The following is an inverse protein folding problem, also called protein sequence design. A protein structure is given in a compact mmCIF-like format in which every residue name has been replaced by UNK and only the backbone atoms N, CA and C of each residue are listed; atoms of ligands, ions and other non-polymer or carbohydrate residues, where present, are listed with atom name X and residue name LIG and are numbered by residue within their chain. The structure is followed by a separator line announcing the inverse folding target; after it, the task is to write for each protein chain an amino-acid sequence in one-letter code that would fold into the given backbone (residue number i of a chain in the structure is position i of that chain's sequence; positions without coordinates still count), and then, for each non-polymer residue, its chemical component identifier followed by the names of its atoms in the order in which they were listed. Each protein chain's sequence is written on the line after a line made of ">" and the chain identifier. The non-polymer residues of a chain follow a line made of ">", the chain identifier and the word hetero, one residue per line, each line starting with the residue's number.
data_IF_375083789747
#
_entry.id   IF_375083789747
#
_cell.length_a   1.000
_cell.length_b   1.000
_cell.length_c   1.000
_cell.angle_alpha   90.00
_cell.angle_beta   90.00
_cell.angle_gamma   90.00
#
_symmetry.space_group_name_H-M   'P 1'
#
loop_
_entity.id
_entity.type
_entity.pdbx_description
1 polymer ?
#
# COMPACT_ATOMS: atom_id res chain seq x y z
N UNK A 1 -39.89 19.49 3.65
CA UNK A 1 -38.41 19.86 4.08
C UNK A 1 -37.74 19.01 2.82
N UNK A 2 -36.55 20.61 2.23
CA UNK A 2 -36.06 20.23 1.08
C UNK A 2 -34.85 19.23 1.40
N UNK A 3 -34.68 17.84 0.89
CA UNK A 3 -33.93 16.78 1.12
C UNK A 3 -32.32 17.53 -0.04
N UNK A 4 -31.87 18.81 0.01
CA UNK A 4 -30.40 19.17 -0.23
C UNK A 4 -29.55 17.77 -0.49
N UNK A 5 -29.90 17.56 -2.14
CA UNK A 5 -28.70 16.78 -2.75
C UNK A 5 -27.70 18.31 -3.04
N UNK A 6 -26.54 17.32 -2.74
CA UNK A 6 -25.21 18.22 -2.28
C UNK A 6 -25.27 18.71 -3.84
N UNK A 7 -24.80 20.01 -3.96
CA UNK A 7 -24.43 21.17 -5.01
C UNK A 7 -23.46 20.49 -5.51
N UNK A 8 -23.60 20.40 -7.35
CA UNK A 8 -22.58 20.05 -8.39
C UNK A 8 -21.06 20.35 -7.77
N UNK A 9 -20.98 21.62 -6.90
CA UNK A 9 -20.17 22.59 -6.56
C UNK A 9 -19.18 21.18 -5.15
N UNK A 10 -20.12 20.89 -4.48
CA UNK A 10 -19.60 20.24 -3.31
C UNK A 10 -19.18 18.57 -3.55
N UNK A 11 -19.65 17.79 -4.78
CA UNK A 11 -19.20 16.74 -5.47
C UNK A 11 -17.68 17.07 -6.11
N UNK A 12 -17.47 18.30 -6.81
CA UNK A 12 -16.00 18.67 -7.51
C UNK A 12 -15.57 18.67 -6.46
N UNK A 13 -15.65 19.40 -5.30
CA UNK A 13 -14.91 19.48 -3.96
C UNK A 13 -14.12 17.70 -3.88
N UNK A 14 -14.86 16.90 -3.81
CA UNK A 14 -14.45 15.65 -3.70
C UNK A 14 -14.09 15.02 -4.37
N UNK A 15 -13.56 15.14 -5.99
CA UNK A 15 -12.98 15.07 -6.63
C UNK A 15 -11.42 14.79 -6.46
N UNK A 16 -10.56 14.17 -6.10
CA UNK A 16 -9.21 14.26 -5.97
C UNK A 16 -8.18 14.53 -6.89
N UNK A 17 -7.46 15.94 -6.70
CA UNK A 17 -6.92 16.60 -7.46
C UNK A 17 -5.78 15.56 -8.45
N UNK A 18 -5.82 15.35 -9.30
CA UNK A 18 -4.32 14.47 -9.81
C UNK A 18 -3.81 15.70 -10.01
N UNK A 19 -2.91 15.06 -10.26
CA UNK A 19 -1.06 15.44 -10.41
C UNK A 19 -1.08 15.85 -11.96
N UNK A 20 -1.17 16.93 -12.71
CA UNK A 20 -0.72 16.93 -13.67
C UNK A 20 0.78 16.55 -14.32
N UNK A 21 0.86 15.85 -15.20
CA UNK A 21 2.11 14.84 -15.44
C UNK A 21 3.22 16.08 -15.88
N UNK A 22 2.91 17.46 -15.60
CA UNK A 22 4.10 18.80 -15.61
C UNK A 22 4.21 19.22 -14.07
N UNK A 23 3.67 18.76 -13.30
CA UNK A 23 3.49 19.14 -11.39
C UNK A 23 4.17 18.84 -11.01
N UNK A 24 5.74 19.00 -10.54
CA UNK A 24 6.43 18.44 -9.62
C UNK A 24 6.84 17.83 -9.00
N UNK A 25 6.49 16.75 -10.04
CA UNK A 25 7.33 14.91 -9.47
C UNK A 25 8.40 14.56 -10.71
N UNK A 26 9.34 14.80 -11.31
CA UNK A 26 10.17 14.56 -11.76
C UNK A 26 10.02 12.46 -11.73
N UNK A 27 9.66 11.84 -13.04
CA UNK A 27 9.57 10.42 -12.86
C UNK A 27 11.01 10.46 -12.59
N UNK A 28 11.19 9.54 -11.34
CA UNK A 28 13.08 8.58 -11.06
C UNK A 28 12.94 7.54 -11.41
N UNK A 29 13.62 7.00 -12.95
CA UNK A 29 13.89 5.68 -13.41
C UNK A 29 14.73 5.00 -12.17
N UNK A 30 14.15 3.89 -11.12
CA UNK A 30 14.88 3.20 -10.90
C UNK A 30 16.12 2.66 -11.81
N UNK A 31 17.65 3.10 -10.75
CA UNK A 31 18.66 2.74 -11.27
C UNK A 31 18.88 1.00 -11.63
N UNK A 32 19.07 0.31 -12.31
CA UNK A 32 19.46 -0.51 -12.84
C UNK A 32 20.82 -1.35 -11.85
N UNK A 33 20.57 -1.93 -10.83
CA UNK A 33 21.91 -2.26 -10.31
C UNK A 33 22.22 -3.92 -10.00
N UNK A 34 23.46 -4.22 -9.99
CA UNK A 34 23.78 -5.35 -9.93
C UNK A 34 23.03 -5.92 -8.63
N UNK A 35 22.25 -7.16 -9.26
CA UNK A 35 21.35 -8.15 -7.40
C UNK A 35 22.17 -8.24 -6.66
N UNK A 36 22.55 -7.98 -5.76
CA UNK A 36 23.22 -8.51 -5.00
C UNK A 36 22.78 -8.58 -3.34
N UNK A 37 21.37 -8.58 -3.28
CA UNK A 37 20.62 -8.84 -2.44
C UNK A 37 18.93 -9.22 -2.85
N UNK A 38 18.48 -10.05 -2.56
CA UNK A 38 17.18 -10.28 -2.71
C UNK A 38 16.03 -9.50 -2.23
N UNK A 39 15.37 -8.67 -3.21
CA UNK A 39 14.43 -8.15 -2.91
C UNK A 39 13.23 -8.24 -1.64
N UNK A 40 12.83 -7.75 -0.43
CA UNK A 40 11.79 -8.45 0.29
C UNK A 40 10.85 -7.80 -0.57
N UNK A 41 9.31 -8.61 -0.64
CA UNK A 41 8.26 -7.96 -0.88
C UNK A 41 7.16 -8.43 0.13
N UNK A 42 6.94 -7.39 0.70
CA UNK A 42 5.66 -7.25 1.80
C UNK A 42 4.39 -6.87 1.19
N UNK A 43 3.58 -7.75 1.65
CA UNK A 43 1.80 -7.11 1.18
C UNK A 43 1.03 -6.36 2.80
N UNK A 44 0.61 -5.83 2.14
CA UNK A 44 -0.52 -5.38 3.36
C UNK A 44 -1.78 -5.81 3.25
N UNK A 45 -2.29 -6.73 4.63
CA UNK A 45 -4.13 -6.61 4.16
C UNK A 45 -4.74 -6.26 5.65
N UNK A 46 -5.74 -5.68 5.59
CA UNK A 46 -6.51 -5.38 6.44
C UNK A 46 -8.13 -4.86 6.40
N UNK A 47 -8.83 -4.64 7.23
CA UNK A 47 -10.14 -3.99 7.08
C UNK A 47 -10.00 -2.63 5.77
N UNK A 48 -10.97 -2.67 5.04
CA UNK A 48 -11.54 -1.28 4.73
C UNK A 48 -11.38 -0.03 5.48
N UNK A 49 -10.54 0.96 5.57
CA UNK A 49 -10.29 2.00 6.15
C UNK A 49 -9.61 2.06 7.58
N UNK A 50 -8.84 0.83 7.58
CA UNK A 50 -7.95 0.70 8.99
C UNK A 50 -6.73 1.25 8.83
N UNK A 51 -6.33 2.19 8.06
CA UNK A 51 -5.34 2.41 7.70
C UNK A 51 -3.97 1.97 7.11
N UNK A 52 -4.07 0.87 6.22
CA UNK A 52 -3.43 0.01 5.36
C UNK A 52 -2.04 1.08 4.58
N UNK A 53 -2.43 1.26 3.82
CA UNK A 53 -1.90 2.95 3.20
C UNK A 53 -1.06 3.94 4.18
N UNK A 54 -1.69 4.42 4.81
CA UNK A 54 -1.28 4.93 5.82
C UNK A 54 0.12 4.52 6.90
N UNK A 55 -0.10 3.18 6.76
CA UNK A 55 1.24 2.30 7.56
C UNK A 55 2.57 2.11 6.49
N UNK A 56 1.97 1.61 5.63
CA UNK A 56 2.83 1.89 4.26
C UNK A 56 3.70 3.08 4.14
N UNK A 57 2.61 4.33 3.66
CA UNK A 57 3.56 5.53 3.30
C UNK A 57 4.28 5.82 4.62
N UNK A 58 4.02 5.83 5.85
CA UNK A 58 4.75 6.01 7.00
C UNK A 58 5.85 4.80 7.16
N UNK A 59 5.98 3.41 7.03
CA UNK A 59 7.04 2.95 6.88
C UNK A 59 7.74 2.88 5.24
N UNK A 60 7.35 2.98 4.62
CA UNK A 60 8.48 3.15 3.02
C UNK A 60 9.21 4.67 3.39
N UNK A 61 8.77 5.69 4.11
CA UNK A 61 9.26 7.06 4.51
C UNK A 61 10.49 6.72 5.61
N UNK A 62 9.84 5.55 6.46
CA UNK A 62 11.36 5.63 7.83
C UNK A 62 12.16 4.65 6.77
N UNK A 63 11.81 3.12 6.38
CA UNK A 63 12.94 2.63 6.03
C UNK A 63 13.84 3.58 4.52
N UNK A 64 13.41 4.59 3.84
CA UNK A 64 13.58 4.94 3.23
C UNK A 64 14.78 6.18 3.42
N UNK A 65 14.66 7.03 4.80
CA UNK A 65 14.97 7.38 5.83
C UNK A 65 16.63 6.35 6.30
N UNK A 66 16.27 5.92 6.35
CA UNK A 66 17.06 4.72 6.83
C UNK A 66 18.46 4.15 5.61
N UNK A 67 18.23 4.65 4.67
CA UNK A 67 19.05 4.11 3.60
C UNK A 67 18.74 2.92 2.58
N UNK A 68 17.65 2.64 2.82
CA UNK A 68 17.09 1.61 2.16
C UNK A 68 16.20 1.56 0.41
N UNK A 69 16.61 1.27 -0.50
CA UNK A 69 15.82 1.49 -1.45
C UNK A 69 14.58 0.94 -1.94
N UNK A 70 13.08 1.46 -1.09
CA UNK A 70 12.27 1.40 -1.50
C UNK A 70 11.29 1.33 -2.48
N UNK A 71 10.11 0.93 -2.68
CA UNK A 71 9.03 1.09 -3.65
C UNK A 71 8.23 1.04 -3.31
N UNK A 72 6.80 1.64 -3.23
CA UNK A 72 5.70 1.32 -2.29
C UNK A 72 4.79 1.25 -3.39
N UNK A 73 3.89 -0.01 -4.05
CA UNK A 73 2.55 0.07 -4.91
C UNK A 73 1.60 -0.20 -4.28
N UNK A 74 0.43 0.64 -4.98
CA UNK A 74 -0.73 1.34 -4.20
C UNK A 74 -1.36 0.22 -5.36
N UNK A 75 -2.06 -1.02 -5.18
CA UNK A 75 -2.81 -2.11 -5.31
C UNK A 75 -4.24 -1.65 -5.63
N UNK A 76 -5.00 -1.06 -5.06
CA UNK A 76 -6.31 -0.28 -4.72
C UNK A 76 -6.68 0.25 -6.05
N UNK A 77 -8.10 -0.50 -6.44
CA UNK A 77 -8.27 0.65 -7.64
C UNK A 77 -8.67 2.01 -7.11
N UNK A 78 -9.07 2.53 -6.26
CA UNK A 78 -8.90 3.37 -5.76
C UNK A 78 -7.75 4.49 -5.91
N UNK A 79 -6.52 3.63 -6.13
CA UNK A 79 -5.42 4.65 -6.12
C UNK A 79 -4.92 5.89 -5.23
N UNK A 80 -4.58 5.40 -4.44
CA UNK A 80 -5.01 6.60 -3.57
C UNK A 80 -3.54 6.08 -1.99
N UNK A 81 -2.81 5.04 -2.13
CA UNK A 81 -2.24 4.70 -1.64
C UNK A 81 -1.07 5.27 -1.51
N UNK A 82 -0.38 5.95 -2.43
CA UNK A 82 0.83 7.22 -2.70
C UNK A 82 0.00 8.24 -2.02
N UNK A 83 -0.68 9.10 -2.45
CA UNK A 83 -1.25 10.24 -2.08
C UNK A 83 -0.55 10.84 -1.03
N UNK A 84 -0.38 10.09 0.34
CA UNK A 84 0.43 10.76 1.83
C UNK A 84 1.79 11.21 1.36
N UNK A 85 1.88 10.53 0.50
CA UNK A 85 3.92 10.85 0.52
C UNK A 85 3.32 12.24 -0.72
N UNK A 86 2.11 12.05 -1.54
CA UNK A 86 2.62 13.52 -2.71
C UNK A 86 1.58 14.26 -2.14
N UNK A 87 1.08 14.73 -0.70
CA UNK A 87 0.35 15.81 0.11
C UNK A 87 -1.06 15.76 -0.94
N UNK A 88 -1.38 14.36 -0.74
CA UNK A 88 -2.89 14.20 -1.17
C UNK A 88 -2.88 14.07 -2.44
N UNK A 89 -1.97 14.43 -3.40
CA UNK A 89 -2.32 14.17 -4.88
C UNK A 89 -1.93 12.90 -5.33
N UNK A 90 -2.61 12.27 -6.54
CA UNK A 90 -2.80 11.43 -6.67
C UNK A 90 -1.55 11.13 -7.86
N UNK A 91 -0.79 10.50 -8.02
CA UNK A 91 -0.16 9.71 -9.43
C UNK A 91 -0.97 9.31 -10.55
N UNK A 92 -0.11 9.37 -11.61
CA UNK A 92 -0.94 8.45 -12.93
C UNK A 92 -0.70 7.29 -12.40
N UNK A 93 -1.95 6.48 -13.17
CA UNK A 93 -1.36 5.01 -12.68
C UNK A 93 -1.20 4.27 -14.19
N UNK A 94 -0.44 2.87 -13.75
CA UNK A 94 0.16 2.04 -14.48
C UNK A 94 -1.45 1.96 -15.58
N UNK A 95 -2.38 1.49 -15.45
CA UNK A 95 -3.41 1.16 -16.26
C UNK A 95 -4.27 2.23 -16.98
N UNK A 96 -4.23 3.57 -16.33
CA UNK A 96 -4.58 4.76 -17.26
C UNK A 96 -3.12 5.10 -18.40
N UNK A 97 -2.35 5.12 -17.79
CA UNK A 97 -1.00 5.24 -18.77
C UNK A 97 -0.74 4.33 -19.54
N UNK A 98 -0.92 3.17 -19.27
CA UNK A 98 -1.01 2.16 -20.55
C UNK A 98 -1.50 1.96 -21.88
N UNK A 99 -3.26 2.19 -21.42
CA UNK A 99 -4.50 2.81 -22.28
C UNK A 99 -4.01 4.02 -22.95
N UNK A 100 -3.73 5.33 -22.37
CA UNK A 100 -2.93 6.44 -22.88
C UNK A 100 -2.25 6.04 -23.81
N UNK A 101 -1.09 5.41 -23.79
CA UNK A 101 -0.04 5.38 -24.63
C UNK A 101 -0.49 4.29 -25.72
N UNK A 102 -0.81 3.17 -25.35
CA UNK A 102 -1.24 2.29 -26.35
C UNK A 102 -2.29 3.17 -27.60
N UNK A 103 -3.16 3.65 -27.16
CA UNK A 103 -3.68 4.85 -28.09
C UNK A 103 -2.71 5.46 -29.09
N UNK A 104 -2.26 6.00 -28.36
CA UNK A 104 -1.35 6.99 -29.22
C UNK A 104 -0.33 5.84 -30.01
N UNK A 105 0.33 4.91 -30.11
CA UNK A 105 1.22 3.85 -30.61
C UNK A 105 2.30 3.99 -29.63
N UNK A 106 2.63 4.14 -28.65
CA UNK A 106 3.70 5.23 -27.82
C UNK A 106 3.73 3.41 -26.32
N UNK A 107 5.00 3.33 -26.28
CA UNK A 107 5.63 2.48 -25.47
C UNK A 107 5.51 2.76 -24.22
N UNK A 108 4.97 2.09 -22.88
CA UNK A 108 5.03 2.65 -21.72
C UNK A 108 6.30 2.31 -20.98
N UNK A 109 7.16 3.78 -20.29
CA UNK A 109 8.44 3.52 -19.85
C UNK A 109 8.07 3.88 -18.13
N UNK A 110 9.29 3.06 -17.65
CA UNK A 110 9.56 3.09 -16.15
C UNK A 110 8.84 4.53 -15.81
N UNK A 111 9.50 5.41 -16.53
CA UNK A 111 9.62 7.21 -15.74
C UNK A 111 7.77 7.55 -15.99
N UNK A 112 7.37 6.65 -16.67
CA UNK A 112 5.64 7.38 -17.39
C UNK A 112 4.62 6.63 -16.16
N UNK A 113 5.50 5.98 -14.66
CA UNK A 113 4.59 4.93 -13.69
C UNK A 113 5.15 5.17 -12.45
N UNK A 114 6.82 5.77 -12.83
CA UNK A 114 6.88 5.49 -11.42
C UNK A 114 7.66 6.52 -10.85
N UNK A 115 7.35 7.06 -9.30
CA UNK A 115 7.49 8.59 -9.27
C UNK A 115 8.48 8.68 -7.96
N UNK A 116 9.22 9.72 -7.33
CA UNK A 116 10.05 9.32 -6.09
C UNK A 116 9.33 11.00 -5.46
N UNK A 117 9.47 10.41 -4.27
CA UNK A 117 9.70 11.55 -3.18
C UNK A 117 10.44 11.24 -1.73
N UNK A 118 10.64 11.59 -1.11
CA UNK A 118 11.46 11.77 0.17
C UNK A 118 12.48 10.38 -0.10
N UNK A 119 12.82 10.05 -1.10
CA UNK A 119 13.66 8.79 -1.32
C UNK A 119 12.85 7.52 -1.33
N UNK A 120 11.52 7.90 -1.44
CA UNK A 120 10.66 6.36 -1.73
C UNK A 120 10.37 6.60 -3.12
N UNK A 121 10.15 5.46 -3.97
CA UNK A 121 9.88 5.35 -5.27
C UNK A 121 8.12 4.76 -5.08
N UNK A 122 7.43 5.03 -6.00
CA UNK A 122 6.02 4.87 -5.51
C UNK A 122 5.29 5.05 -6.81
N UNK A 123 4.27 4.16 -6.98
CA UNK A 123 3.14 3.76 -8.30
C UNK A 123 2.03 3.23 -7.71
N UNK A 124 1.36 3.52 -8.85
CA UNK A 124 -0.33 3.12 -8.27
C UNK A 124 -0.65 2.17 -9.93
N UNK A 125 -1.02 1.10 -9.46
CA UNK A 125 -1.48 -0.10 -10.46
C UNK A 125 -3.02 0.77 -11.28
N UNK A 126 -3.59 1.27 -10.65
CA UNK A 126 -4.80 1.38 -10.80
C UNK A 126 -6.05 0.66 -11.05
N UNK A 127 -6.93 0.21 -11.64
CA UNK A 127 -8.03 -0.24 -12.01
C UNK A 127 -8.82 0.32 -12.96
N UNK A 128 -10.19 -0.38 -13.15
CA UNK A 128 -11.08 -0.43 -14.48
C UNK A 128 -11.67 0.74 -13.91
N UNK A 129 -12.63 1.40 -14.83
CA UNK A 129 -13.23 2.80 -14.53
C UNK A 129 -14.29 2.30 -13.54
N UNK A 130 -15.09 2.66 -12.73
CA UNK A 130 -16.26 2.50 -11.88
C UNK A 130 -17.39 1.81 -12.67
N UNK A 131 -17.87 0.37 -12.59
CA UNK A 131 -19.00 -0.14 -13.09
C UNK A 131 -18.50 -0.62 -14.27
N UNK A 132 -17.09 -0.51 -14.78
CA UNK A 132 -16.33 -1.37 -15.56
C UNK A 132 -15.24 -2.62 -15.29
N UNK A 133 -15.44 -3.43 -14.99
CA UNK A 133 -15.07 -4.55 -14.80
C UNK A 133 -14.67 -5.02 -12.97
N UNK A 134 -13.57 -6.28 -13.13
CA UNK A 134 -13.11 -6.59 -12.08
C UNK A 134 -11.81 -6.39 -11.49
N UNK A 135 -11.85 -5.55 -10.24
CA UNK A 135 -10.82 -4.94 -9.87
C UNK A 135 -9.40 -5.58 -9.68
N UNK A 136 -9.94 -7.05 -9.77
CA UNK A 136 -8.93 -8.30 -9.43
C UNK A 136 -8.08 -8.14 -11.03
N UNK A 137 -8.94 -8.15 -12.20
CA UNK A 137 -8.17 -8.42 -13.32
C UNK A 137 -7.01 -6.74 -13.98
N UNK A 138 -7.71 -5.30 -13.05
CA UNK A 138 -6.75 -4.54 -12.66
C UNK A 138 -5.55 -4.49 -12.32
N UNK A 139 -5.45 -5.11 -11.30
CA UNK A 139 -4.34 -5.79 -10.89
C UNK A 139 -3.52 -6.47 -11.39
N UNK A 140 -3.82 -7.66 -11.80
CA UNK A 140 -3.24 -8.93 -13.24
C UNK A 140 -2.82 -8.02 -13.60
N UNK A 141 -2.81 -7.18 -14.94
CA UNK A 141 -2.98 -6.44 -15.93
C UNK A 141 -1.77 -5.22 -15.68
N UNK A 142 -1.56 -4.49 -14.31
CA UNK A 142 -1.04 -3.88 -13.60
C UNK A 142 0.53 -4.94 -13.46
N UNK A 143 0.27 -6.10 -12.63
CA UNK A 143 1.54 -7.05 -12.65
C UNK A 143 1.74 -6.98 -13.94
N UNK A 144 1.47 -7.47 -14.91
CA UNK A 144 1.78 -7.73 -15.78
C UNK A 144 3.27 -7.23 -17.02
N UNK A 145 2.26 -5.70 -16.61
CA UNK A 145 2.80 -4.41 -17.30
C UNK A 145 4.35 -3.90 -16.63
N UNK A 146 3.88 -4.19 -15.13
CA UNK A 146 5.31 -4.15 -14.05
C UNK A 146 6.67 -5.35 -14.68
N UNK A 147 6.24 -6.18 -14.72
CA UNK A 147 7.21 -7.68 -15.00
C UNK A 147 7.89 -6.74 -16.66
N UNK A 148 6.73 -6.27 -17.65
CA UNK A 148 7.37 -5.97 -19.01
C UNK A 148 8.34 -4.97 -19.18
N UNK A 149 8.40 -4.07 -17.77
CA UNK A 149 8.93 -3.31 -17.09
C UNK A 149 10.49 -3.62 -16.92
N UNK A 150 10.84 -4.51 -16.64
CA UNK A 150 11.54 -5.19 -15.93
C UNK A 150 11.73 -5.35 -14.42
N UNK A 151 10.61 -5.14 -13.73
CA UNK A 151 10.29 -5.07 -12.07
C UNK A 151 11.23 -5.80 -11.12
N UNK A 152 11.81 -7.02 -12.00
CA UNK A 152 12.52 -7.76 -10.95
C UNK A 152 14.47 -7.25 -11.10
N UNK A 153 14.77 -6.69 -11.93
CA UNK A 153 15.60 -6.15 -12.12
C UNK A 153 16.13 -4.85 -11.53
N UNK A 154 14.90 -3.94 -11.03
CA UNK A 154 15.57 -2.23 -10.21
C UNK A 154 15.85 -2.73 -8.99
N UNK A 155 15.99 -3.70 -8.31
CA UNK A 155 17.42 -3.87 -7.34
C UNK A 155 16.78 -2.88 -6.27
N UNK A 156 15.90 -2.99 -5.73
CA UNK A 156 15.00 -2.55 -4.54
C UNK A 156 15.57 -3.62 -3.41
N UNK A 157 15.59 -2.74 -1.96
CA UNK A 157 15.88 -3.83 -0.61
C UNK A 157 14.45 -4.13 -0.51
N UNK A 158 13.02 -3.62 -0.62
CA UNK A 158 11.87 -3.60 -0.11
C UNK A 158 10.88 -3.18 -1.10
N UNK A 159 9.89 -3.91 -1.68
CA UNK A 159 8.61 -3.84 -2.39
C UNK A 159 7.58 -3.86 -1.63
N UNK A 160 7.01 -2.72 -0.80
CA UNK A 160 5.47 -2.98 -0.31
C UNK A 160 4.56 -2.85 -1.07
N UNK A 161 3.63 -3.55 -1.21
CA UNK A 161 2.22 -3.59 -2.17
C UNK A 161 1.19 -3.31 -1.08
N UNK A 162 0.17 -2.22 -1.45
CA UNK A 162 -1.24 -2.21 -0.05
C UNK A 162 -2.08 -2.84 -1.30
N UNK A 163 -3.08 -3.79 -0.41
CA UNK A 163 -3.85 -4.73 -1.37
C UNK A 163 -5.18 -3.83 -0.65
N UNK A 164 -6.37 -4.16 -1.40
CA UNK A 164 -7.49 -3.86 -1.02
C UNK A 164 -7.44 -5.16 0.53
N UNK A 165 -8.55 -4.78 1.45
CA UNK A 165 -8.92 -5.09 2.85
C UNK A 165 -9.10 -6.23 2.96
N UNK A 166 -9.94 -7.45 1.93
CA UNK A 166 -9.95 -8.56 2.73
C UNK A 166 -9.50 -9.88 1.49
N UNK A 167 -8.60 -11.01 1.75
CA UNK A 167 -8.32 -11.79 0.76
C UNK A 167 -9.51 -13.16 -0.08
N UNK A 168 -10.90 -11.75 -0.22
CA UNK A 168 -12.00 -12.30 -0.64
C UNK A 168 -12.32 -13.20 -2.18
N UNK A 169 -11.37 -12.79 -2.97
CA UNK A 169 -11.22 -13.30 -4.78
C UNK A 169 -9.92 -13.07 -4.94
N UNK A 170 -9.47 -14.23 -6.06
CA UNK A 170 -8.49 -14.58 -6.92
C UNK A 170 -7.61 -13.54 -6.69
N UNK A 171 -7.66 -12.36 -7.32
CA UNK A 171 -6.68 -11.15 -7.85
C UNK A 171 -6.61 -10.14 -6.27
N UNK A 172 -7.41 -10.37 -5.46
CA UNK A 172 -6.48 -10.29 -4.17
C UNK A 172 -5.49 -11.17 -3.45
N UNK A 173 -5.78 -12.29 -4.19
CA UNK A 173 -5.00 -13.37 -2.87
C UNK A 173 -4.07 -13.66 -3.99
N UNK A 174 -3.86 -12.70 -5.42
CA UNK A 174 -2.84 -13.33 -6.37
C UNK A 174 -1.19 -13.13 -5.73
N UNK A 175 -1.06 -12.08 -4.79
CA UNK A 175 0.47 -11.66 -4.42
C UNK A 175 0.76 -13.26 -3.26
N UNK A 176 0.08 -13.65 -2.81
CA UNK A 176 -0.01 -14.78 -1.85
C UNK A 176 -0.15 -16.24 -2.71
N UNK A 177 -0.80 -16.53 -3.07
CA UNK A 177 -0.77 -17.44 -4.29
C UNK A 177 -0.16 -17.97 -5.63
N UNK A 178 0.76 -16.66 -5.91
CA UNK A 178 1.69 -16.79 -6.98
C UNK A 178 3.55 -16.35 -6.46
N UNK A 179 3.34 -16.31 -5.03
CA UNK A 179 4.42 -16.23 -4.65
C UNK A 179 5.25 -15.12 -4.86
N UNK A 180 4.09 -14.14 -5.19
CA UNK A 180 5.34 -12.40 -5.23
C UNK A 180 5.24 -12.01 -4.11
N UNK A 181 4.99 -12.17 -2.65
CA UNK A 181 5.36 -11.44 -1.56
C UNK A 181 5.49 -12.55 -0.91
N UNK A 182 7.04 -12.46 0.03
CA UNK A 182 7.30 -13.35 0.88
C UNK A 182 6.93 -13.29 2.37
N UNK A 183 6.25 -12.04 2.33
CA UNK A 183 5.66 -11.66 4.10
C UNK A 183 4.55 -10.81 3.70
N UNK A 184 3.70 -10.69 4.44
CA UNK A 184 2.45 -10.00 5.01
C UNK A 184 1.92 -9.80 6.32
N UNK A 185 1.65 -7.89 6.25
CA UNK A 185 1.18 -7.34 7.36
C UNK A 185 0.06 -7.41 7.17
N UNK A 186 -0.78 -7.90 8.51
CA UNK A 186 -1.65 -7.82 8.93
C UNK A 186 -2.23 -6.01 9.63
N UNK A 187 -2.92 -5.32 9.04
CA UNK A 187 -3.25 -4.61 10.11
C UNK A 187 -4.45 -4.42 10.67
N UNK A 188 -4.99 -4.19 11.90
CA UNK A 188 -6.10 -4.37 12.64
C UNK A 188 -6.33 -3.50 13.74
N UNK A 189 -7.83 -3.31 14.61
CA UNK A 189 -7.43 -2.69 15.42
C UNK A 189 -8.24 -3.43 16.48
N UNK A 190 -8.80 -3.02 17.26
CA UNK A 190 -9.43 -3.79 18.71
C UNK A 190 -11.15 -4.04 18.52
N UNK A 191 -11.43 -3.39 17.05
CA UNK A 191 -12.72 -3.91 17.04
C UNK A 191 -13.38 -5.60 16.17
N UNK A 192 -14.09 -6.14 16.69
CA UNK A 192 -14.45 -7.64 15.98
C UNK A 192 -14.91 -7.41 14.69
N UNK A 193 -14.39 -6.63 13.94
CA UNK A 193 -15.09 -6.92 12.32
C UNK A 193 -13.37 -6.78 11.76
N UNK A 194 -12.70 -5.71 12.57
CA UNK A 194 -10.97 -5.81 11.69
C UNK A 194 -10.43 -7.04 12.00
N UNK A 195 -10.45 -7.58 13.82
CA UNK A 195 -9.83 -9.15 13.95
C UNK A 195 -10.67 -10.09 12.89
N UNK A 196 -12.01 -10.09 13.33
CA UNK A 196 -12.50 -11.23 11.90
C UNK A 196 -12.03 -11.40 10.49
N UNK A 197 -11.45 -9.73 9.67
CA UNK A 197 -10.63 -9.73 8.51
C UNK A 197 -9.32 -10.33 8.94
N UNK A 198 -8.61 -9.89 10.16
CA UNK A 198 -7.03 -10.28 10.39
C UNK A 198 -6.98 -12.13 10.31
N UNK A 199 -8.29 -12.62 10.97
CA UNK A 199 -7.88 -13.57 10.99
C UNK A 199 -8.39 -14.70 10.02
N UNK A 200 -9.31 -14.02 9.02
CA UNK A 200 -9.19 -14.53 7.56
C UNK A 200 -8.08 -14.44 6.89
N UNK A 201 -7.55 -13.12 6.84
CA UNK A 201 -5.96 -12.91 6.21
C UNK A 201 -5.08 -14.27 6.65
N UNK A 202 -4.90 -13.99 8.01
CA UNK A 202 -4.17 -15.39 8.42
C UNK A 202 -4.23 -16.49 8.07
N UNK A 203 -5.97 -16.91 7.92
CA UNK A 203 -5.97 -18.82 7.36
C UNK A 203 -5.68 -18.31 5.54
N UNK A 204 -6.62 -16.95 5.07
CA UNK A 204 -5.54 -17.49 3.50
C UNK A 204 -3.73 -17.70 3.85
N UNK A 205 -3.18 -17.09 4.40
CA UNK A 205 -1.74 -17.06 4.36
C UNK A 205 -1.29 -18.97 4.36
N UNK A 206 -1.68 -19.32 5.60
CA UNK A 206 -1.83 -20.51 5.99
C UNK A 206 -2.09 -21.56 4.96
N UNK A 207 -3.30 -21.28 4.52
CA UNK A 207 -3.56 -22.20 3.59
C UNK A 207 -2.61 -22.46 2.19
N UNK A 208 -1.94 -21.10 1.66
CA UNK A 208 -1.03 -20.55 0.61
C UNK A 208 0.50 -21.91 1.33
N UNK A 209 0.69 -21.45 1.97
CA UNK A 209 1.47 -21.84 2.74
C UNK A 209 1.60 -23.47 2.56
N UNK A 210 0.35 -24.05 2.92
CA UNK A 210 0.13 -25.37 2.95
C UNK A 210 0.01 -26.09 1.68
N UNK A 211 0.04 -25.03 1.15
CA UNK A 211 0.36 -25.95 -0.78
C UNK A 211 1.25 -25.71 -1.12
N UNK A 212 2.64 -25.43 -0.74
CA UNK A 212 3.63 -25.08 -0.91
C UNK A 212 4.02 -23.67 -1.61
N UNK A 213 3.35 -22.91 -1.30
CA UNK A 213 3.73 -21.25 -1.45
C UNK A 213 4.82 -20.96 -0.14
N UNK A 214 5.69 -20.03 -0.14
CA UNK A 214 6.49 -19.33 0.38
C UNK A 214 6.15 -18.36 0.66
N UNK A 215 5.10 -17.83 1.39
CA UNK A 215 4.78 -16.75 2.27
C UNK A 215 4.02 -17.10 3.39
N UNK A 216 4.60 -16.11 4.63
CA UNK A 216 4.05 -16.10 5.87
C UNK A 216 3.35 -14.82 6.61
N UNK A 217 2.74 -14.86 7.55
CA UNK A 217 2.31 -13.59 8.39
C UNK A 217 3.91 -12.88 9.07
N UNK A 218 4.28 -12.04 8.52
CA UNK A 218 5.31 -11.10 9.15
C UNK A 218 5.16 -10.83 10.99
N UNK A 219 3.78 -10.31 10.76
CA UNK A 219 3.02 -10.04 12.19
C UNK A 219 1.75 -8.91 12.02
N UNK A 220 1.44 -8.24 12.97
CA UNK A 220 -0.11 -7.71 12.70
C UNK A 220 0.61 -6.08 13.51
N UNK A 221 0.01 -5.32 12.85
CA UNK A 221 -0.17 -3.71 13.17
C UNK A 221 -1.33 -3.56 13.56
N UNK A 222 -1.20 -3.15 15.16
CA UNK A 222 -2.29 -2.56 15.50
C UNK A 222 -2.33 -1.22 15.33
N UNK A 223 -3.78 -0.91 14.58
CA UNK A 223 -3.93 0.75 14.50
C UNK A 223 -4.53 1.44 14.78
N UNK A 224 -5.38 2.58 15.14
CA UNK A 224 -6.24 3.04 16.18
C UNK A 224 -6.23 2.07 17.28
N UNK A 225 -4.83 1.75 17.87
CA UNK A 225 -5.39 1.04 19.61
C UNK A 225 -5.68 2.26 20.44
N UNK A 226 -6.91 1.41 21.28
CA UNK A 226 -7.61 2.52 22.07
C UNK A 226 -7.33 2.06 23.58
N UNK A 227 -6.14 1.08 23.20
CA UNK A 227 -5.86 0.31 24.50
C UNK A 227 -6.60 -0.63 25.54
N UNK A 228 -7.57 -1.21 24.79
CA UNK A 228 -8.54 -1.95 25.15
C UNK A 228 -8.34 -3.72 25.40
N UNK A 229 -7.07 -3.92 24.28
CA UNK A 229 -6.10 -5.17 24.18
C UNK A 229 -6.72 -6.51 23.50
N UNK A 230 -7.97 -6.48 22.90
CA UNK A 230 -8.44 -7.28 21.62
C UNK A 230 -7.36 -7.66 20.54
N UNK A 231 -6.56 -7.02 20.37
CA UNK A 231 -5.87 -7.17 19.23
C UNK A 231 -4.51 -7.62 19.29
N UNK A 232 -4.15 -7.09 20.63
CA UNK A 232 -2.95 -7.58 21.37
C UNK A 232 -3.47 -9.48 21.85
N UNK A 233 -4.74 -10.06 22.70
CA UNK A 233 -4.77 -11.49 22.52
C UNK A 233 -4.86 -11.96 21.47
N UNK A 234 -5.95 -10.93 19.90
CA UNK A 234 -5.92 -12.03 18.97
C UNK A 234 -4.61 -12.20 18.63
N UNK A 235 -3.56 -11.48 18.36
CA UNK A 235 -2.38 -11.63 18.16
C UNK A 235 -1.71 -12.93 18.62
N UNK A 236 -1.55 -12.51 20.27
CA UNK A 236 -0.99 -13.59 20.82
C UNK A 236 -1.75 -15.19 20.55
N UNK A 237 -3.14 -15.30 20.39
CA UNK A 237 -3.44 -16.89 20.35
C UNK A 237 -3.27 -16.96 18.92
N UNK A 238 -3.44 -16.46 18.21
CA UNK A 238 -2.82 -16.69 16.44
C UNK A 238 -1.26 -16.74 16.55
N UNK A 239 -0.42 -16.72 16.85
CA UNK A 239 0.56 -16.99 17.45
C UNK A 239 1.55 -16.47 16.36
N UNK A 240 1.21 -14.69 15.88
CA UNK A 240 1.88 -13.62 15.52
C UNK A 240 2.41 -12.81 16.06
N UNK A 241 3.62 -12.15 15.66
CA UNK A 241 3.74 -11.15 16.69
C UNK A 241 3.09 -9.55 16.34
N UNK A 242 3.28 -8.90 17.18
CA UNK A 242 2.86 -7.53 17.19
C UNK A 242 4.27 -6.76 17.10
N UNK A 243 3.49 -6.29 15.35
CA UNK A 243 5.09 -5.47 14.85
C UNK A 243 5.14 -3.63 15.42
N UNK A 244 3.98 -2.80 15.86
CA UNK A 244 3.65 -1.92 16.27
C UNK A 244 2.22 -1.49 16.83
N UNK A 245 2.27 -0.69 17.77
CA UNK A 245 0.73 -0.45 18.59
C UNK A 245 0.95 1.34 17.85
N UNK A 246 -0.25 1.63 17.12
CA UNK A 246 -0.01 2.73 16.14
C UNK A 246 -1.73 3.34 17.08
N UNK A 247 -0.97 4.44 18.44
CA UNK A 247 -2.39 4.80 18.89
C UNK A 247 -3.69 5.66 18.53
N UNK A 248 -4.92 5.36 18.84
CA UNK A 248 -6.38 6.39 18.78
C UNK A 248 -5.49 7.12 18.98
N UNK A 249 -5.17 8.30 18.08
CA UNK A 249 -4.40 10.01 19.09
C UNK A 249 -5.40 11.11 18.06
N UNK A 250 -5.73 12.03 18.13
CA UNK A 250 -6.47 13.23 17.32
C UNK A 250 -5.09 13.68 16.69
N UNK A 251 -3.55 13.77 17.00
CA UNK A 251 -2.43 14.57 16.45
C UNK A 251 -2.79 13.40 14.95
N UNK A 252 -2.24 12.11 15.63
CA UNK A 252 -1.83 11.33 14.45
C UNK A 252 -3.12 11.76 12.77
N UNK A 253 -4.75 11.57 13.48
CA UNK A 253 -5.76 11.64 12.84
C UNK A 253 -5.75 13.45 12.24
N UNK A 254 -5.44 14.46 12.62
CA UNK A 254 -5.16 15.23 11.98
C UNK A 254 -4.25 15.42 11.39
N UNK A 255 -3.14 15.44 11.60
CA UNK A 255 -1.90 15.14 10.63
C UNK A 255 -2.33 14.11 9.18
N UNK A 256 -3.00 12.98 9.78
CA UNK A 256 -3.08 12.18 8.69
C UNK A 256 -4.18 13.10 7.63
N UNK A 257 -5.14 13.63 7.98
CA UNK A 257 -6.26 14.26 7.28
C UNK A 257 -5.51 15.42 6.39
N UNK A 258 -4.46 15.96 6.78
CA UNK A 258 -3.51 17.08 6.32
C UNK A 258 -2.42 16.13 5.66
N UNK A 259 -2.66 15.50 5.52
CA UNK A 259 -1.33 14.25 4.16
C UNK A 259 -0.18 14.45 4.83
N UNK A 260 0.16 14.64 6.11
CA UNK A 260 1.45 14.66 6.80
C UNK A 260 2.29 13.22 7.28
N UNK A 261 3.50 12.70 6.85
CA UNK A 261 3.97 11.65 7.14
C UNK A 261 3.90 12.03 8.52
N UNK A 262 3.53 11.07 9.38
CA UNK A 262 4.24 11.13 11.35
C UNK A 262 5.21 10.42 11.35
N UNK A 263 5.79 9.74 10.41
CA UNK A 263 6.98 9.06 10.87
C UNK A 263 8.49 9.77 10.55
N UNK A 264 8.35 10.69 10.51
CA UNK A 264 9.29 11.47 10.36
C UNK A 264 10.06 11.82 11.44
N UNK A 265 11.84 11.44 11.19
CA UNK A 265 12.98 11.41 12.11
C UNK A 265 12.73 12.59 13.69
N UNK A 266 12.64 12.38 14.54
CA UNK A 266 12.60 13.68 15.05
C UNK A 266 11.24 14.13 15.58
N UNK A 267 10.39 13.15 15.11
CA UNK A 267 8.87 13.55 15.42
C UNK A 267 8.84 12.69 16.93
N UNK A 268 7.47 13.23 17.56
CA UNK A 268 7.10 12.24 18.44
C UNK A 268 6.67 10.98 18.14
N UNK A 269 6.21 10.74 16.93
CA UNK A 269 5.51 9.29 16.09
C UNK A 269 6.57 8.54 15.50
N UNK A 270 7.87 8.91 15.10
CA UNK A 270 8.99 8.28 14.50
C UNK A 270 9.64 6.94 15.16
N UNK A 271 9.19 7.03 16.67
CA UNK A 271 9.81 5.57 17.22
C UNK A 271 8.62 4.29 16.81
N UNK A 272 8.09 4.73 16.29
CA UNK A 272 6.77 3.57 16.26
C UNK A 272 6.71 3.38 14.48
N UNK A 273 7.68 3.87 13.85
CA UNK A 273 7.81 3.42 12.40
C UNK A 273 9.44 3.43 12.63
N UNK A 274 9.99 3.37 13.56
CA UNK A 274 11.45 2.62 13.68
C UNK A 274 11.27 1.46 13.91
N UNK A 275 10.17 1.14 15.21
CA UNK A 275 10.24 0.07 15.53
C UNK A 275 9.43 -1.08 14.57
N UNK A 276 8.56 -0.55 13.68
CA UNK A 276 8.02 -1.45 12.56
C UNK A 276 8.70 -1.66 11.81
N UNK A 277 9.68 -0.62 11.04
CA UNK A 277 10.85 -0.89 10.31
C UNK A 277 11.88 -1.77 10.49
N UNK A 278 11.90 -2.36 11.76
CA UNK A 278 12.47 -3.05 12.52
C UNK A 278 12.11 -4.78 12.67
N UNK A 279 11.27 -4.58 13.00
CA UNK A 279 10.36 -5.54 13.16
C UNK A 279 9.87 -6.63 11.78
N UNK A 280 10.14 -5.71 10.68
CA UNK A 280 9.28 -6.37 9.23
C UNK A 280 11.05 -6.53 8.32
#
# INVERSE_FOLDING_TARGET
>A
MSTGIPSTATVQFMQKERLRAEAAIEPDAPVAGPVTKQTQIIAIYGKGGIGKSFTLANLSYMMAQQGKKVLLIGCDPKSDTTSLLFGGRATPTIIETSSRKKLAGEPVTISDVCFKRDGVFAMELGGPEVGRGCGGRGIIHGFETLEKLGFHDWGFDYVLLDFLGDVVCGGFGLPIARDMCQKVIVVGSNDLQSLYVANNVCSAVEYFRKLGGNVGVAGMVINKDDGTGEAQAFAERAGIPVLAAIPAHEDIRRKSASYEIIGRPGTQWAPLFEELATNV
#
